data_IF_397729743602
#
_entry.id   IF_397729743602
#
_cell.length_a   1.000
_cell.length_b   1.000
_cell.length_c   1.000
_cell.angle_alpha   90.00
_cell.angle_beta   90.00
_cell.angle_gamma   90.00
#
_symmetry.space_group_name_H-M   'P 1'
#
loop_
_entity.id
_entity.type
_entity.pdbx_description
1 polymer ?
#
# COMPACT_ATOMS: atom_id res chain seq x y z
N UNK A 1 -32.57 -15.22 42.39
CA UNK A 1 -32.64 -14.94 40.94
C UNK A 1 -31.60 -13.96 40.10
N UNK A 2 -30.52 -15.02 39.89
CA UNK A 2 -29.37 -14.32 39.29
C UNK A 2 -29.87 -13.95 37.71
N UNK A 3 -29.68 -12.67 37.06
CA UNK A 3 -30.04 -12.40 35.82
C UNK A 3 -29.17 -12.53 35.41
N UNK A 4 -28.83 -13.72 34.11
CA UNK A 4 -27.78 -14.01 33.44
C UNK A 4 -27.69 -12.79 32.31
N UNK A 5 -26.72 -12.06 32.41
CA UNK A 5 -26.90 -11.50 31.03
C UNK A 5 -26.26 -11.96 30.15
N UNK A 6 -27.07 -12.25 29.08
CA UNK A 6 -26.35 -12.65 27.92
C UNK A 6 -25.93 -11.85 27.12
N UNK A 7 -24.61 -11.76 26.92
CA UNK A 7 -23.65 -11.55 26.04
C UNK A 7 -24.22 -11.46 24.84
N UNK A 8 -24.34 -10.45 23.64
CA UNK A 8 -25.19 -10.28 22.49
C UNK A 8 -24.47 -11.54 21.50
N UNK A 9 -24.50 -12.85 20.97
CA UNK A 9 -23.84 -13.35 20.50
C UNK A 9 -23.73 -12.22 19.12
N UNK A 10 -22.35 -12.06 18.89
CA UNK A 10 -21.76 -11.82 17.90
C UNK A 10 -21.90 -12.11 16.21
N UNK A 11 -23.34 -11.39 15.67
CA UNK A 11 -23.82 -12.43 14.70
C UNK A 11 -22.94 -12.59 13.80
N UNK A 12 -22.39 -14.02 13.68
CA UNK A 12 -21.50 -14.98 12.90
C UNK A 12 -21.40 -14.56 11.46
N UNK A 13 -20.48 -13.57 11.84
CA UNK A 13 -19.94 -12.91 10.13
C UNK A 13 -19.54 -13.69 9.23
N UNK A 14 -19.49 -14.44 8.34
CA UNK A 14 -19.73 -14.97 7.51
C UNK A 14 -18.27 -15.49 7.34
N UNK A 15 -17.58 -16.32 7.73
CA UNK A 15 -15.81 -16.22 8.00
C UNK A 15 -15.71 -16.57 6.46
N UNK A 16 -14.95 -15.34 5.85
CA UNK A 16 -14.11 -15.92 4.53
C UNK A 16 -13.52 -17.03 4.33
N UNK A 17 -13.82 -18.30 3.44
CA UNK A 17 -13.59 -19.29 3.12
C UNK A 17 -12.04 -19.38 2.57
N UNK A 18 -11.68 -17.99 1.80
CA UNK A 18 -10.69 -17.82 1.11
C UNK A 18 -10.02 -16.30 1.05
N UNK A 19 -8.98 -15.93 0.29
CA UNK A 19 -8.61 -14.15 0.38
C UNK A 19 -9.45 -13.81 -0.54
N UNK A 20 -9.82 -12.72 -0.34
CA UNK A 20 -10.59 -11.97 -1.39
C UNK A 20 -10.09 -11.20 -2.43
N UNK A 21 -10.17 -11.29 -3.28
CA UNK A 21 -9.93 -10.49 -4.66
C UNK A 21 -9.17 -8.86 -4.66
N UNK A 22 -9.97 -8.59 -3.56
CA UNK A 22 -9.18 -6.94 -3.38
C UNK A 22 -7.92 -6.89 -2.72
N UNK A 23 -8.06 -8.02 -2.02
CA UNK A 23 -6.44 -8.11 -1.46
C UNK A 23 -5.50 -8.37 -2.36
N UNK A 24 -5.65 -9.65 -3.05
CA UNK A 24 -4.62 -9.56 -4.39
C UNK A 24 -4.56 -8.55 -5.06
N UNK A 25 -5.59 -8.06 -5.46
CA UNK A 25 -5.25 -6.55 -6.45
C UNK A 25 -4.64 -5.43 -5.43
N UNK A 26 -4.82 -5.56 -4.09
CA UNK A 26 -3.70 -4.54 -3.18
C UNK A 26 -2.17 -5.19 -3.57
N UNK A 27 -2.01 -6.06 -3.42
CA UNK A 27 -0.49 -6.91 -3.25
C UNK A 27 -0.13 -6.47 -4.93
N UNK A 28 -0.59 -6.88 -5.90
CA UNK A 28 -0.60 -6.62 -7.41
C UNK A 28 -0.17 -5.05 -7.58
N UNK A 29 -1.11 -3.97 -7.14
CA UNK A 29 -1.09 -2.92 -7.33
C UNK A 29 0.41 -2.75 -6.43
N UNK A 30 0.49 -2.63 -5.38
CA UNK A 30 1.89 -2.75 -4.71
C UNK A 30 2.93 -3.06 -5.55
N UNK A 31 2.87 -4.71 -5.89
CA UNK A 31 4.32 -4.94 -6.86
C UNK A 31 4.37 -4.32 -7.75
N UNK A 32 3.09 -3.45 -8.87
CA UNK A 32 3.66 -3.13 -9.95
C UNK A 32 4.36 -1.94 -9.87
N UNK A 33 3.93 -1.11 -8.41
CA UNK A 33 4.16 0.50 -8.52
C UNK A 33 6.08 0.17 -8.03
N UNK A 34 6.36 -0.73 -7.33
CA UNK A 34 8.00 -1.05 -7.00
C UNK A 34 8.46 -1.69 -8.37
N UNK A 35 8.27 -2.08 -9.33
CA UNK A 35 8.73 -2.74 -10.52
C UNK A 35 8.35 -1.52 -11.56
N UNK A 36 7.49 -0.75 -11.44
CA UNK A 36 7.21 0.41 -12.19
C UNK A 36 8.49 1.55 -11.88
N UNK A 37 8.52 1.83 -10.55
CA UNK A 37 9.59 2.88 -10.16
C UNK A 37 10.93 2.41 -10.24
N UNK A 38 11.19 1.19 -9.88
CA UNK A 38 12.83 0.78 -10.27
C UNK A 38 13.07 0.72 -12.37
N UNK A 39 11.97 0.34 -12.83
CA UNK A 39 12.56 0.40 -13.95
C UNK A 39 12.79 2.08 -14.91
N UNK A 40 11.52 2.77 -14.01
CA UNK A 40 11.56 4.17 -14.79
C UNK A 40 12.83 4.57 -14.28
N UNK A 41 13.81 4.89 -12.78
CA UNK A 41 14.85 5.03 -12.10
C UNK A 41 15.83 4.28 -13.91
N UNK A 42 15.61 3.16 -14.03
CA UNK A 42 16.78 2.72 -14.86
C UNK A 42 16.35 3.32 -16.27
N UNK A 43 15.23 3.67 -16.83
CA UNK A 43 14.99 4.22 -17.97
C UNK A 43 14.88 5.43 -18.25
N UNK A 44 15.54 6.39 -17.19
CA UNK A 44 15.59 7.86 -16.81
C UNK A 44 17.06 7.74 -17.03
N UNK A 45 17.86 6.84 -16.67
CA UNK A 45 19.66 6.61 -16.79
C UNK A 45 19.99 6.23 -17.82
N UNK A 46 19.44 5.54 -18.26
CA UNK A 46 19.66 4.71 -20.08
C UNK A 46 19.48 5.70 -20.99
N UNK A 47 17.68 5.58 -20.92
CA UNK A 47 17.45 6.25 -22.36
C UNK A 47 16.96 7.88 -22.37
N UNK A 48 16.42 8.57 -20.87
CA UNK A 48 16.17 9.34 -20.42
C UNK A 48 14.67 9.67 -20.35
N UNK A 49 14.37 10.88 -20.58
CA UNK A 49 12.59 10.32 -20.74
C UNK A 49 12.22 11.16 -22.19
N UNK A 50 11.48 9.92 -22.35
CA UNK A 50 10.72 9.61 -23.34
C UNK A 50 9.51 10.10 -23.48
N UNK A 51 8.29 9.70 -23.05
CA UNK A 51 6.84 10.24 -22.91
C UNK A 51 5.90 9.93 -21.66
N UNK A 52 5.15 10.96 -21.03
CA UNK A 52 4.06 10.73 -20.45
C UNK A 52 3.69 8.78 -20.27
N UNK A 53 3.51 8.69 -21.24
CA UNK A 53 2.86 6.74 -21.61
C UNK A 53 3.69 6.40 -21.78
N UNK A 54 4.80 5.89 -21.08
CA UNK A 54 6.43 5.05 -21.13
C UNK A 54 5.95 4.18 -20.74
N UNK A 55 6.40 2.95 -20.54
CA UNK A 55 5.61 1.51 -20.23
C UNK A 55 5.89 1.30 -18.74
N UNK A 56 7.18 2.38 -18.06
CA UNK A 56 7.70 2.49 -16.73
C UNK A 56 6.23 3.33 -15.91
N UNK A 57 5.67 4.13 -16.51
CA UNK A 57 4.88 5.15 -16.01
C UNK A 57 3.56 4.25 -16.09
N UNK A 58 3.25 3.51 -17.13
CA UNK A 58 2.16 2.71 -17.09
C UNK A 58 1.94 1.71 -15.80
N UNK A 59 3.00 1.12 -15.49
CA UNK A 59 3.61 0.13 -14.38
C UNK A 59 3.03 0.77 -13.20
N UNK A 60 3.31 1.70 -13.13
CA UNK A 60 3.28 2.57 -12.21
C UNK A 60 2.00 3.05 -12.04
N UNK A 61 1.40 3.64 -12.83
CA UNK A 61 -0.49 4.05 -13.10
C UNK A 61 -0.84 2.93 -12.60
N UNK A 62 -1.18 1.51 -13.15
CA UNK A 62 -1.53 0.69 -12.98
C UNK A 62 -1.47 0.42 -11.09
N UNK A 63 -0.64 0.52 -10.06
CA UNK A 63 -0.91 0.79 -8.98
C UNK A 63 -2.02 1.31 -8.47
N UNK A 64 -2.14 2.91 -8.87
CA UNK A 64 -3.50 3.65 -8.84
C UNK A 64 -4.30 3.36 -9.05
N UNK A 65 -4.68 2.77 -10.23
CA UNK A 65 -5.90 2.22 -10.83
C UNK A 65 -6.37 1.08 -9.91
N UNK A 66 -5.40 0.04 -9.97
CA UNK A 66 -6.11 -0.97 -9.18
C UNK A 66 -6.86 -1.19 -7.37
N UNK A 67 -5.61 -0.28 -7.10
CA UNK A 67 -5.87 0.25 -5.77
C UNK A 67 -7.24 1.45 -5.78
N UNK A 68 -7.83 1.81 -6.75
CA UNK A 68 -8.99 2.73 -6.76
C UNK A 68 -10.19 2.31 -6.52
N UNK A 69 -9.83 0.77 -8.10
CA UNK A 69 -11.16 -0.13 -8.59
C UNK A 69 -11.38 -1.05 -7.59
N UNK A 70 -10.18 -1.67 -6.09
CA UNK A 70 -10.04 -2.53 -5.07
C UNK A 70 -11.30 -1.87 -4.09
N UNK A 71 -10.81 -0.74 -3.82
CA UNK A 71 -11.25 0.32 -3.02
C UNK A 71 -12.65 1.03 -3.43
N UNK A 72 -12.57 1.15 -4.28
CA UNK A 72 -14.36 1.95 -4.64
C UNK A 72 -15.12 0.75 -4.77
N UNK A 73 -14.76 -0.63 -4.31
CA UNK A 73 -16.14 -1.95 -4.81
C UNK A 73 -15.68 -1.91 -3.66
N UNK A 74 -15.00 -1.73 -2.32
CA UNK A 74 -15.23 -1.76 -1.05
C UNK A 74 -16.45 -1.18 -0.17
N UNK A 75 -15.35 -0.03 -0.73
CA UNK A 75 -16.26 1.90 0.07
C UNK A 75 -18.21 1.37 -0.71
N UNK A 76 -18.17 1.42 -2.04
CA UNK A 76 -19.17 1.61 -2.63
C UNK A 76 -20.50 -0.03 -2.14
N UNK A 77 -19.91 -1.19 -2.24
CA UNK A 77 -20.31 -2.49 -2.00
C UNK A 77 -21.13 -2.33 -0.62
N UNK A 78 -20.25 -1.78 0.33
CA UNK A 78 -20.74 -1.41 1.75
C UNK A 78 -21.53 -0.13 1.83
N UNK A 79 -21.72 0.41 1.42
CA UNK A 79 -22.13 2.12 1.25
C UNK A 79 -23.57 1.07 0.86
N UNK A 80 -23.49 0.64 0.02
CA UNK A 80 -25.48 0.60 -1.23
C UNK A 80 -25.62 -0.65 -0.76
N UNK A 81 -24.50 -1.69 -0.62
CA UNK A 81 -25.11 -3.21 -0.11
C UNK A 81 -25.75 -3.20 1.01
N UNK A 82 -26.29 -4.48 0.71
CA UNK A 82 -27.08 -5.16 1.86
C UNK A 82 -26.32 -5.43 3.28
N UNK A 83 -25.52 -5.70 3.32
CA UNK A 83 -24.40 -6.12 4.26
C UNK A 83 -24.12 -5.31 5.52
N UNK A 84 -24.91 -5.21 6.45
CA UNK A 84 -25.18 -4.79 7.75
C UNK A 84 -23.82 -5.28 8.87
N UNK A 85 -23.38 -5.44 8.83
CA UNK A 85 -22.69 -6.62 9.38
C UNK A 85 -21.33 -5.65 9.27
N UNK A 86 -21.07 -5.64 7.74
CA UNK A 86 -19.66 -4.74 6.95
C UNK A 86 -19.89 -3.45 7.39
N UNK A 87 -20.50 -2.45 7.31
CA UNK A 87 -21.24 -1.22 7.81
C UNK A 87 -21.08 -1.17 9.16
N UNK A 88 -21.77 -2.07 10.05
CA UNK A 88 -21.07 -1.95 11.42
C UNK A 88 -19.39 -1.80 11.95
N UNK A 89 -18.79 -2.45 11.30
CA UNK A 89 -17.36 -1.89 11.60
C UNK A 89 -16.67 -1.49 10.87
N UNK A 90 -17.63 -0.49 9.19
CA UNK A 90 -16.47 0.36 8.69
C UNK A 90 -17.11 1.65 9.48
N UNK A 91 -15.74 2.91 8.64
CA UNK A 91 -15.89 4.04 8.80
C UNK A 91 -16.80 4.78 7.92
N UNK A 92 -17.68 5.75 8.34
CA UNK A 92 -17.95 6.58 7.35
C UNK A 92 -17.75 7.93 7.08
N UNK A 93 -17.27 8.78 5.98
CA UNK A 93 -16.60 9.49 5.50
C UNK A 93 -17.67 9.97 4.16
N UNK A 94 -17.79 10.81 4.49
CA UNK A 94 -19.02 12.24 3.36
C UNK A 94 -20.07 11.34 2.80
N UNK A 95 -20.90 10.67 3.58
CA UNK A 95 -21.80 9.55 3.38
C UNK A 95 -21.50 8.08 2.59
N UNK A 96 -20.05 8.20 2.50
CA UNK A 96 -19.99 6.46 2.17
C UNK A 96 -19.65 5.77 3.16
N UNK A 97 -19.90 4.90 3.54
CA UNK A 97 -19.19 4.03 4.63
C UNK A 97 -18.27 2.36 4.19
N UNK A 98 -17.14 2.26 4.34
CA UNK A 98 -16.24 0.97 4.08
C UNK A 98 -15.60 1.41 5.02
N UNK A 99 -14.50 0.13 5.06
CA UNK A 99 -13.31 0.29 5.58
C UNK A 99 -12.25 0.84 5.15
N UNK A 100 -11.71 1.62 7.10
CA UNK A 100 -10.55 2.71 6.92
C UNK A 100 -9.77 2.26 5.64
N UNK A 101 -9.37 1.27 5.71
CA UNK A 101 -7.93 0.78 4.70
C UNK A 101 -7.98 1.22 3.46
N UNK A 102 -9.59 1.01 2.85
CA UNK A 102 -10.04 1.44 1.39
C UNK A 102 -10.21 2.46 1.09
N UNK A 103 -10.19 3.61 2.10
CA UNK A 103 -10.36 4.80 2.33
C UNK A 103 -9.00 5.37 2.19
N UNK A 104 -7.95 4.95 2.83
CA UNK A 104 -6.62 4.88 2.35
C UNK A 104 -6.09 4.82 1.49
N UNK A 105 -6.27 3.74 1.13
CA UNK A 105 -6.11 3.06 -0.24
C UNK A 105 -6.38 4.22 -1.47
N UNK A 106 -8.01 4.67 -1.76
CA UNK A 106 -8.49 5.45 -2.29
C UNK A 106 -7.73 6.93 -2.37
N UNK A 107 -7.43 7.20 -1.21
CA UNK A 107 -6.73 8.50 -1.27
C UNK A 107 -5.18 7.99 -1.99
N UNK A 108 -4.95 7.24 -1.66
CA UNK A 108 -2.70 7.27 -1.96
C UNK A 108 -3.18 6.58 -3.33
N UNK A 109 -4.14 6.26 -4.25
CA UNK A 109 -4.22 6.33 -5.54
C UNK A 109 -4.71 7.68 -5.59
N UNK A 110 -5.28 8.14 -5.67
CA UNK A 110 -5.26 9.35 -5.99
C UNK A 110 -3.95 10.54 -6.13
N UNK A 111 -3.30 10.09 -4.89
CA UNK A 111 -2.51 11.17 -4.76
C UNK A 111 -1.28 10.82 -6.00
N UNK A 112 -1.11 9.23 -6.42
CA UNK A 112 -0.54 8.91 -7.35
C UNK A 112 -1.08 8.89 -8.80
N UNK A 113 -2.09 9.28 -8.75
CA UNK A 113 -2.76 9.49 -10.44
C UNK A 113 -2.54 11.46 -10.46
N UNK A 114 -2.60 12.01 -9.49
CA UNK A 114 -2.45 13.26 -9.36
C UNK A 114 -1.06 13.89 -9.66
N UNK A 115 0.05 12.87 -9.09
CA UNK A 115 1.79 13.28 -9.00
C UNK A 115 2.04 13.10 -10.60
N UNK A 116 1.56 11.91 -11.75
CA UNK A 116 1.51 12.00 -12.82
C UNK A 116 1.36 12.90 -13.34
N UNK A 117 0.58 13.95 -13.70
CA UNK A 117 0.54 15.22 -14.48
C UNK A 117 1.55 16.32 -13.64
N UNK A 118 0.91 16.09 -11.99
CA UNK A 118 2.31 16.96 -11.85
C UNK A 118 3.84 17.22 -11.98
N UNK A 119 4.19 15.58 -12.33
CA UNK A 119 5.26 15.45 -12.58
C UNK A 119 5.55 15.59 -13.88
N UNK A 120 4.67 15.35 -14.93
CA UNK A 120 4.92 15.84 -16.41
C UNK A 120 5.21 17.58 -16.65
N UNK A 121 4.61 18.16 -15.59
CA UNK A 121 4.35 20.15 -15.86
C UNK A 121 6.21 20.15 -15.32
N UNK A 122 6.31 19.38 -13.77
CA UNK A 122 7.48 19.95 -12.94
C UNK A 122 8.87 19.44 -14.52
N UNK A 123 8.76 18.88 -15.21
CA UNK A 123 9.99 18.47 -16.22
C UNK A 123 9.86 19.57 -16.81
N UNK A 124 8.39 19.91 -17.44
CA UNK A 124 8.03 21.13 -18.45
C UNK A 124 9.20 22.85 -18.37
N UNK A 125 9.34 22.61 -16.88
CA UNK A 125 8.95 23.82 -15.92
C UNK A 125 10.62 24.04 -16.11
N UNK A 126 11.23 23.15 -15.35
CA UNK A 126 12.37 22.73 -14.28
C UNK A 126 13.60 22.22 -15.19
N UNK A 127 12.84 21.18 -16.19
CA UNK A 127 13.94 20.20 -16.87
C UNK A 127 13.93 18.64 -16.80
N UNK A 128 14.72 17.85 -17.17
CA UNK A 128 15.35 16.57 -16.38
C UNK A 128 15.01 16.22 -15.43
N UNK A 129 14.87 15.69 -14.88
CA UNK A 129 14.64 15.42 -12.88
C UNK A 129 15.88 14.07 -13.05
N UNK A 130 16.97 13.86 -12.56
CA UNK A 130 17.60 12.75 -12.03
C UNK A 130 17.54 12.18 -10.85
N UNK A 131 16.90 13.32 -9.92
CA UNK A 131 16.81 12.83 -8.29
C UNK A 131 15.86 12.29 -7.96
N UNK A 132 15.80 11.59 -7.22
CA UNK A 132 14.66 10.32 -6.94
C UNK A 132 13.66 11.12 -5.75
N UNK A 133 14.47 12.50 -5.06
CA UNK A 133 13.85 13.68 -4.10
C UNK A 133 13.52 14.61 -5.09
N UNK A 134 11.91 14.64 -5.30
CA UNK A 134 11.61 15.76 -6.71
C UNK A 134 10.36 15.69 -5.25
N UNK A 135 9.41 16.90 -5.84
CA UNK A 135 8.34 17.23 -4.98
C UNK A 135 7.33 16.64 -6.36
N UNK A 136 7.12 16.05 -7.24
CA UNK A 136 6.50 15.22 -7.73
C UNK A 136 6.43 13.39 -7.66
N UNK A 137 7.72 13.52 -7.09
CA UNK A 137 8.25 12.18 -6.60
C UNK A 137 7.96 11.73 -5.40
N UNK A 138 7.61 13.11 -4.13
CA UNK A 138 7.34 12.59 -3.08
C UNK A 138 5.71 12.83 -3.15
N UNK A 139 5.27 13.22 -3.84
CA UNK A 139 3.59 13.14 -4.11
C UNK A 139 3.33 11.33 -4.26
N UNK A 140 3.74 11.01 -5.56
CA UNK A 140 4.04 9.97 -6.06
C UNK A 140 4.02 8.97 -4.31
N UNK A 141 5.27 8.96 -3.87
CA UNK A 141 6.07 8.26 -2.58
C UNK A 141 4.69 8.33 -1.81
N UNK A 142 4.39 9.51 -1.24
CA UNK A 142 2.88 10.22 -0.21
C UNK A 142 1.72 8.74 -0.90
N UNK A 143 1.58 8.51 -1.96
CA UNK A 143 0.04 7.71 -2.57
C UNK A 143 0.47 6.39 -2.69
N UNK A 144 1.83 6.37 -2.40
CA UNK A 144 2.10 4.62 -2.63
C UNK A 144 2.29 4.17 -1.24
N UNK A 145 2.80 5.30 -0.43
CA UNK A 145 2.93 4.78 1.11
C UNK A 145 1.41 4.24 1.64
N UNK A 146 0.63 5.60 1.15
CA UNK A 146 -0.76 5.33 1.33
C UNK A 146 -1.41 3.72 1.12
N UNK A 147 -1.32 3.58 0.07
CA UNK A 147 -1.82 2.79 -0.64
C UNK A 147 -1.19 1.22 0.24
N UNK A 148 0.26 1.26 0.44
CA UNK A 148 0.67 -0.03 1.26
C UNK A 148 0.10 -0.10 2.76
N UNK A 149 -0.12 1.32 3.20
CA UNK A 149 -0.33 1.28 4.80
C UNK A 149 -2.05 1.13 4.55
N UNK A 150 -3.33 1.51 3.71
CA UNK A 150 -4.22 1.09 3.66
C UNK A 150 -4.93 -0.49 3.50
N UNK A 151 -3.50 -1.15 2.35
CA UNK A 151 -3.83 -2.52 2.39
C UNK A 151 -3.28 -3.27 3.45
N UNK A 152 -2.38 -3.10 4.13
CA UNK A 152 -1.43 -3.70 5.41
C UNK A 152 -3.08 -3.87 5.99
N UNK A 153 -3.28 -2.51 6.23
CA UNK A 153 -5.00 -2.65 7.98
C UNK A 153 -5.70 -3.30 7.06
N UNK A 154 -6.46 -3.16 5.89
CA UNK A 154 -7.20 -4.24 5.59
C UNK A 154 -6.91 -5.61 5.69
N UNK A 155 -5.84 -6.25 5.25
CA UNK A 155 -5.26 -7.52 6.07
C UNK A 155 -5.28 -8.00 7.25
N UNK A 156 -4.92 -6.93 7.67
CA UNK A 156 -5.00 -7.02 9.43
C UNK A 156 -6.70 -7.41 9.53
N UNK A 157 -6.80 -6.43 9.18
CA UNK A 157 -8.44 -6.46 9.67
C UNK A 157 -9.04 -8.03 9.22
N UNK A 158 -8.79 -8.65 7.78
CA UNK A 158 -9.12 -10.03 7.39
C UNK A 158 -8.61 -10.67 8.35
N UNK A 159 -7.14 -10.97 8.57
CA UNK A 159 -6.65 -11.95 9.26
C UNK A 159 -7.34 -11.91 10.68
N UNK A 160 -7.26 -10.87 11.56
CA UNK A 160 -8.29 -10.75 13.39
C UNK A 160 -9.26 -11.41 13.08
N UNK A 161 -10.44 -12.34 11.91
CA UNK A 161 -11.81 -12.66 11.73
C UNK A 161 -11.75 -14.01 10.73
N UNK A 162 -9.93 -13.97 10.05
CA UNK A 162 -10.43 -15.65 9.52
C UNK A 162 -9.99 -16.92 10.26
N UNK A 163 -10.41 -17.87 9.48
CA UNK A 163 -10.27 -19.52 9.99
C UNK A 163 -9.07 -19.36 10.17
N UNK A 164 -7.68 -20.19 10.52
CA UNK A 164 -6.92 -20.91 10.58
C UNK A 164 -6.08 -20.99 9.47
N UNK A 165 -6.85 -21.74 8.70
CA UNK A 165 -6.65 -21.94 7.10
C UNK A 165 -6.42 -20.63 5.96
N UNK A 166 -7.36 -19.73 6.06
CA UNK A 166 -7.23 -18.60 5.37
C UNK A 166 -6.40 -17.34 6.51
N UNK A 167 -6.61 -17.62 7.98
CA UNK A 167 -5.48 -16.79 8.29
C UNK A 167 -3.88 -16.29 7.48
N UNK A 168 -3.48 -18.11 7.59
CA UNK A 168 -1.94 -18.47 7.27
C UNK A 168 -1.76 -17.62 5.92
N UNK A 169 -2.99 -18.02 4.83
CA UNK A 169 -2.91 -17.33 3.50
C UNK A 169 -2.85 -15.25 3.56
N UNK A 170 -3.29 -15.16 4.14
CA UNK A 170 -3.36 -13.93 4.77
C UNK A 170 -1.79 -13.14 5.19
N UNK A 171 -1.31 -14.01 6.09
CA UNK A 171 0.03 -13.96 6.68
C UNK A 171 1.14 -13.96 5.98
N UNK A 172 1.06 -14.45 5.12
CA UNK A 172 1.81 -14.83 3.73
C UNK A 172 1.90 -13.50 2.55
N UNK A 173 0.64 -12.75 2.60
CA UNK A 173 0.06 -12.19 1.61
C UNK A 173 0.58 -11.06 2.67
N UNK A 174 0.09 -10.56 3.36
CA UNK A 174 0.39 -9.10 4.57
C UNK A 174 2.25 -9.47 4.60
N UNK A 175 3.01 -10.34 4.69
CA UNK A 175 4.40 -10.35 4.88
C UNK A 175 4.95 -9.90 3.58
N UNK A 176 4.41 -10.36 2.53
CA UNK A 176 4.93 -9.89 1.17
C UNK A 176 4.30 -8.63 0.80
N UNK A 177 3.45 -8.59 1.04
CA UNK A 177 3.25 -6.51 1.24
C UNK A 177 3.88 -5.71 2.13
N UNK A 178 3.87 -6.29 3.23
CA UNK A 178 5.33 -5.45 4.04
C UNK A 178 6.67 -5.71 3.27
N UNK A 179 6.92 -6.61 3.02
CA UNK A 179 8.13 -7.22 1.77
C UNK A 179 8.35 -5.74 1.02
N UNK A 180 7.22 -5.51 0.20
CA UNK A 180 7.34 -4.59 -0.84
C UNK A 180 7.43 -2.88 0.00
N UNK A 181 6.88 -3.01 1.28
CA UNK A 181 6.78 -1.22 2.08
C UNK A 181 8.25 -0.95 2.37
N UNK A 182 8.95 -2.75 2.59
CA UNK A 182 10.54 -2.08 3.28
C UNK A 182 11.37 -2.01 1.60
N UNK A 183 11.03 -2.66 0.48
CA UNK A 183 11.82 -2.51 -0.57
C UNK A 183 11.61 -1.05 -1.17
N UNK A 184 10.18 -0.51 -0.86
CA UNK A 184 9.97 0.67 -1.54
C UNK A 184 10.45 1.93 -0.49
N UNK A 185 10.68 1.75 0.87
CA UNK A 185 11.42 2.89 1.78
C UNK A 185 12.97 3.01 1.24
N UNK A 186 13.45 1.80 0.20
CA UNK A 186 14.53 1.34 0.39
C UNK A 186 14.92 2.57 -0.87
N UNK A 187 13.96 2.20 -2.18
CA UNK A 187 14.37 2.44 -2.86
C UNK A 187 14.02 4.13 -3.29
N UNK A 188 13.33 4.64 -2.33
CA UNK A 188 13.10 6.10 -2.38
C UNK A 188 14.39 6.85 -1.82
N UNK A 189 15.11 6.21 -0.99
CA UNK A 189 16.62 6.46 -0.23
C UNK A 189 17.60 6.19 -1.00
N UNK A 190 17.30 5.86 -2.35
CA UNK A 190 18.49 5.02 -3.31
C UNK A 190 19.51 6.59 -3.13
N UNK A 191 18.84 7.53 -3.61
CA UNK A 191 19.96 8.67 -3.80
C UNK A 191 21.02 9.09 -2.61
N UNK A 192 21.01 8.30 -1.51
CA UNK A 192 22.16 8.66 -0.32
C UNK A 192 22.27 7.31 -0.18
N UNK A 193 21.69 5.91 -0.86
CA UNK A 193 22.62 5.29 -0.27
C UNK A 193 22.95 3.75 -1.47
N UNK A 194 23.73 4.61 -2.28
CA UNK A 194 24.54 4.32 -3.14
C UNK A 194 25.68 3.70 -2.54
N UNK A 195 26.23 2.60 -3.56
CA UNK A 195 27.33 1.85 -3.06
C UNK A 195 28.63 3.04 -3.07
N UNK A 196 29.32 3.22 -3.35
CA UNK A 196 30.72 4.25 -2.92
C UNK A 196 30.18 5.05 -1.95
N UNK A 197 29.30 5.16 -1.51
CA UNK A 197 28.57 5.91 0.00
C UNK A 197 28.73 4.58 0.80
N UNK A 198 28.76 3.48 0.86
CA UNK A 198 28.95 2.99 2.20
C UNK A 198 29.81 3.15 3.46
N UNK A 199 31.07 4.26 3.41
CA UNK A 199 31.99 4.66 3.88
C UNK A 199 31.50 5.49 4.48
N UNK A 200 30.24 6.43 4.24
CA UNK A 200 29.89 7.66 5.03
C UNK A 200 28.67 7.19 6.12
N UNK A 201 28.65 8.11 6.92
CA UNK A 201 27.91 7.78 7.92
C UNK A 201 26.76 8.25 7.89
N UNK A 202 26.28 9.06 7.03
CA UNK A 202 25.03 9.44 6.11
C UNK A 202 24.37 8.26 5.50
N UNK A 203 24.99 7.63 4.92
CA UNK A 203 24.28 6.13 4.29
C UNK A 203 23.45 5.53 5.42
N UNK A 204 24.37 5.11 6.24
CA UNK A 204 23.76 4.05 7.64
C UNK A 204 22.58 5.06 8.49
N UNK A 205 22.74 6.50 8.50
CA UNK A 205 21.44 7.27 9.11
C UNK A 205 20.24 7.04 8.16
N UNK A 206 20.10 7.36 6.57
CA UNK A 206 19.14 7.16 6.08
C UNK A 206 18.83 5.42 5.81
N UNK A 207 19.51 4.80 5.67
CA UNK A 207 18.91 3.20 6.04
C UNK A 207 18.40 2.81 7.24
N UNK A 208 18.62 3.35 8.30
CA UNK A 208 18.06 3.53 9.55
C UNK A 208 16.98 3.96 9.89
N UNK A 209 16.89 5.22 9.40
CA UNK A 209 15.22 5.86 8.64
C UNK A 209 14.22 5.31 8.88
N UNK A 210 13.20 4.80 9.69
CA UNK A 210 12.11 4.38 9.20
C UNK A 210 11.97 2.89 9.10
N UNK A 211 12.81 2.21 8.41
CA UNK A 211 13.36 0.75 7.79
C UNK A 211 13.07 -0.08 9.26
N UNK A 212 13.60 0.18 10.36
CA UNK A 212 13.99 -0.34 11.90
C UNK A 212 12.11 -0.55 12.05
N UNK A 213 11.33 0.95 12.01
CA UNK A 213 9.93 0.72 12.61
C UNK A 213 9.09 -0.14 11.60
N UNK A 214 9.63 -0.14 10.31
CA UNK A 214 8.86 -0.83 9.33
C UNK A 214 8.77 -2.33 9.70
N UNK A 215 10.44 -2.99 9.72
CA UNK A 215 10.35 -4.03 10.02
C UNK A 215 10.13 -4.43 11.50
N UNK A 216 9.92 -3.80 12.48
CA UNK A 216 9.37 -4.28 13.71
C UNK A 216 7.68 -4.44 13.76
N UNK A 217 6.89 -3.70 13.29
CA UNK A 217 5.83 -3.22 13.18
C UNK A 217 5.20 -4.70 12.44
N UNK A 218 6.00 -5.34 11.44
CA UNK A 218 5.45 -6.09 10.41
C UNK A 218 5.89 -7.22 11.74
N UNK A 219 7.17 -7.67 12.30
CA UNK A 219 7.40 -8.81 13.36
C UNK A 219 6.11 -9.16 14.15
N UNK A 220 5.78 -7.93 15.04
CA UNK A 220 4.48 -7.53 16.13
C UNK A 220 3.50 -7.76 15.46
N UNK A 221 3.13 -7.24 13.72
CA UNK A 221 1.50 -7.95 13.10
C UNK A 221 1.35 -8.96 12.84
N UNK A 222 2.54 -9.25 12.28
CA UNK A 222 2.38 -10.87 11.71
C UNK A 222 2.45 -12.16 12.51
N UNK A 223 2.34 -11.49 13.95
CA UNK A 223 2.24 -12.47 14.86
C UNK A 223 3.48 -14.16 15.00
N UNK A 224 4.34 -13.86 14.02
CA UNK A 224 5.65 -15.04 13.31
C UNK A 224 6.58 -14.93 14.58
N UNK A 225 6.85 -15.35 15.79
CA UNK A 225 7.95 -14.98 16.68
C UNK A 225 9.18 -14.88 15.54
N UNK A 226 9.77 -16.06 15.18
CA UNK A 226 10.58 -16.03 13.82
C UNK A 226 10.44 -17.13 12.89
N UNK A 227 10.67 -17.56 11.91
CA UNK A 227 10.78 -18.31 10.82
C UNK A 227 9.94 -17.68 9.25
N UNK A 228 10.27 -17.70 8.16
CA UNK A 228 10.08 -18.91 6.87
C UNK A 228 10.04 -19.94 7.38
#
# INVERSE_FOLDING_TARGET
>A
MTRATATPDRTDVSRPTGVPWYLWCAALAVTSAYVGGYWDISWHRSIGRDSFWSAPHMAIYACGVLAGIASAYLIFSTTFGRQASLRDVSVRIWGFSGPLGAFICAWGGLAMLASAPFDDWWHNAYGLDVKIISPPHMVLALGFFGIEFGAVMLMLAFMNRATETTRRRLQWLFLYVGGMAISESLLIKMEYIARPDMHNALFYIVVVLGTPAILIALAVASGQRWHC
#
